data_IF_910150106132
#
_entry.id   IF_910150106132
#
_cell.length_a   1.000
_cell.length_b   1.000
_cell.length_c   1.000
_cell.angle_alpha   90.00
_cell.angle_beta   90.00
_cell.angle_gamma   90.00
#
_symmetry.space_group_name_H-M   'P 1'
#
loop_
_entity.id
_entity.type
_entity.pdbx_description
1 polymer ?
#
# COMPACT_ATOMS: atom_id res chain seq x y z
N UNK A 1 -7.55 14.95 4.83
CA UNK A 1 -7.15 13.96 5.01
C UNK A 1 -6.89 13.31 3.78
N UNK A 2 -5.55 13.07 3.19
CA UNK A 2 -5.28 12.28 2.33
C UNK A 2 -4.59 10.72 2.56
N UNK A 3 -5.16 9.57 1.50
CA UNK A 3 -5.46 8.00 2.15
C UNK A 3 -4.05 7.68 0.67
N UNK A 4 -2.47 7.25 0.83
CA UNK A 4 -1.90 6.74 0.30
C UNK A 4 -2.34 5.33 -0.30
N UNK A 5 -2.38 4.47 -0.94
CA UNK A 5 -2.39 3.11 -1.62
C UNK A 5 -1.22 2.33 -2.47
N UNK A 6 -0.75 1.93 -1.94
CA UNK A 6 0.70 0.91 -2.59
C UNK A 6 0.33 -0.20 -2.89
N UNK A 7 -0.38 -0.65 -3.79
CA UNK A 7 -0.84 -1.63 -4.49
C UNK A 7 -2.71 -1.86 -4.85
N UNK A 8 -2.65 -2.17 -6.24
CA UNK A 8 -4.17 -2.04 -6.82
C UNK A 8 -4.57 -3.29 -6.73
N UNK A 9 -4.60 -4.62 -6.18
CA UNK A 9 -5.08 -5.70 -6.21
C UNK A 9 -6.08 -5.58 -5.44
N UNK A 10 -6.99 -6.55 -5.06
CA UNK A 10 -8.56 -6.76 -5.31
C UNK A 10 -8.74 -5.77 -3.39
N UNK A 11 -7.20 -6.24 -2.51
CA UNK A 11 -7.71 -5.58 -1.27
C UNK A 11 -7.42 -3.94 -1.39
N UNK A 12 -6.49 -3.32 -2.17
CA UNK A 12 -6.25 -1.99 -2.26
C UNK A 12 -7.18 -1.50 -3.49
N UNK A 13 -8.07 -2.16 -4.24
CA UNK A 13 -9.10 -1.87 -4.70
C UNK A 13 -10.27 -1.56 -3.80
N UNK A 14 -10.46 -2.99 -2.64
CA UNK A 14 -12.01 -2.58 -2.26
C UNK A 14 -11.38 -1.15 -0.76
N UNK A 15 -10.12 -1.37 -0.51
CA UNK A 15 -9.94 -0.43 0.48
C UNK A 15 -10.16 1.05 0.01
N UNK A 16 -9.63 1.46 -1.59
CA UNK A 16 -9.82 2.77 -2.11
C UNK A 16 -11.38 2.76 -2.32
N UNK A 17 -11.97 1.99 -2.80
CA UNK A 17 -13.54 2.68 -3.07
C UNK A 17 -14.07 3.06 -1.76
N UNK A 18 -13.74 2.47 -0.73
CA UNK A 18 -14.13 2.30 1.11
C UNK A 18 -14.45 4.09 1.10
N UNK A 19 -12.89 4.39 1.03
CA UNK A 19 -12.23 5.79 1.59
C UNK A 19 -13.13 6.84 0.62
N UNK A 20 -12.82 6.38 -0.27
CA UNK A 20 -13.29 7.55 -1.48
C UNK A 20 -15.14 7.47 -1.42
N UNK A 21 -15.62 6.83 -1.06
CA UNK A 21 -16.86 6.84 -0.76
C UNK A 21 -17.40 7.20 0.41
N UNK A 22 -16.29 7.10 1.78
CA UNK A 22 -16.19 8.03 2.60
C UNK A 22 -15.66 9.70 2.76
N UNK A 23 -14.90 9.96 1.29
CA UNK A 23 -14.77 11.46 1.29
C UNK A 23 -13.78 11.88 1.64
N UNK A 24 -12.34 10.77 1.37
CA UNK A 24 -11.72 10.89 1.80
C UNK A 24 -10.52 11.02 0.43
N UNK A 25 -9.73 11.69 0.06
CA UNK A 25 -8.94 11.72 -1.14
C UNK A 25 -7.63 10.77 -1.11
N UNK A 26 -7.89 10.33 -2.25
CA UNK A 26 -7.14 8.60 -2.32
C UNK A 26 -5.96 8.95 -3.85
N UNK A 27 -4.42 8.39 -3.56
CA UNK A 27 -3.60 7.70 -4.04
C UNK A 27 -3.65 6.60 -4.40
N UNK A 28 -3.92 6.06 -5.47
CA UNK A 28 -3.68 4.63 -6.06
C UNK A 28 -2.34 4.45 -6.40
N UNK A 29 -1.17 3.65 -5.98
CA UNK A 29 -0.26 3.48 -7.04
C UNK A 29 -0.06 1.58 -7.26
N UNK A 30 0.45 1.75 -7.87
CA UNK A 30 0.93 0.34 -8.20
C UNK A 30 2.33 0.25 -9.41
N UNK A 31 2.86 -0.97 -9.22
CA UNK A 31 4.64 -1.46 -9.94
C UNK A 31 4.30 -0.98 -11.35
N UNK A 32 3.03 -0.75 -12.14
CA UNK A 32 2.59 -0.50 -13.90
C UNK A 32 2.63 0.70 -14.40
N UNK A 33 2.97 1.51 -13.03
CA UNK A 33 2.63 2.94 -13.62
C UNK A 33 1.11 3.44 -13.05
N UNK A 34 1.49 4.62 -12.81
CA UNK A 34 -0.18 5.89 -13.20
C UNK A 34 -0.88 5.51 -14.21
N UNK A 35 -0.59 5.14 -15.34
CA UNK A 35 -1.18 4.85 -16.57
C UNK A 35 -2.16 3.78 -16.51
N UNK A 36 -1.47 2.64 -16.06
CA UNK A 36 -2.47 0.97 -15.72
C UNK A 36 -3.66 1.78 -14.99
N UNK A 37 -3.75 2.45 -14.19
CA UNK A 37 -4.83 2.58 -13.23
C UNK A 37 -6.02 4.03 -13.83
N UNK A 38 -5.97 3.93 -14.86
CA UNK A 38 -6.97 5.30 -15.81
C UNK A 38 -8.26 4.74 -15.49
N UNK A 39 -8.53 3.58 -15.57
CA UNK A 39 -9.96 2.77 -15.73
C UNK A 39 -10.29 2.31 -14.43
N UNK A 40 -9.61 2.31 -13.18
CA UNK A 40 -10.08 2.07 -11.46
C UNK A 40 -10.30 3.52 -11.48
N UNK A 41 -9.21 4.75 -11.76
CA UNK A 41 -9.78 6.11 -10.95
C UNK A 41 -10.55 6.25 -11.28
N UNK A 42 -11.17 6.30 -12.74
CA UNK A 42 -12.68 6.53 -13.29
C UNK A 42 -13.41 5.77 -12.73
N UNK A 43 -13.49 5.20 -12.16
CA UNK A 43 -15.07 3.95 -11.35
C UNK A 43 -14.77 4.61 -9.74
N UNK A 44 -13.36 5.07 -9.30
CA UNK A 44 -13.50 5.72 -7.60
C UNK A 44 -14.37 6.90 -7.47
N UNK A 45 -14.06 7.39 -9.07
CA UNK A 45 -14.78 8.84 -9.23
C UNK A 45 -13.72 10.37 -8.72
N UNK A 46 -13.95 11.49 -8.29
CA UNK A 46 -13.59 12.72 -8.28
C UNK A 46 -12.47 12.71 -7.45
N UNK A 47 -12.76 12.03 -6.66
CA UNK A 47 -11.60 11.82 -4.85
C UNK A 47 -10.46 10.64 -5.10
N UNK A 48 -10.22 10.22 -5.89
CA UNK A 48 -9.22 9.30 -6.46
C UNK A 48 -8.42 9.72 -7.63
N UNK A 49 -7.51 9.73 -7.36
CA UNK A 49 -6.44 9.72 -8.77
C UNK A 49 -5.19 8.59 -8.46
N UNK A 50 -4.66 8.77 -10.15
CA UNK A 50 -3.53 7.40 -9.61
C UNK A 50 -2.17 8.49 -9.69
N UNK A 51 -1.23 7.82 -9.28
CA UNK A 51 -0.04 8.58 -8.79
C UNK A 51 1.05 7.39 -8.40
N UNK A 52 1.76 8.07 -8.27
CA UNK A 52 3.67 6.79 -8.16
C UNK A 52 3.50 6.19 -6.97
N UNK A 53 4.51 5.41 -6.62
CA UNK A 53 4.20 4.79 -5.37
C UNK A 53 5.06 5.53 -3.97
N UNK A 54 5.74 6.80 -4.67
CA UNK A 54 6.29 7.90 -3.92
C UNK A 54 5.48 8.81 -3.44
N UNK A 55 4.09 9.53 -4.32
CA UNK A 55 3.67 10.03 -4.58
C UNK A 55 2.52 9.10 -2.81
N UNK A 56 1.94 8.51 -3.25
CA UNK A 56 1.16 7.21 -2.54
C UNK A 56 2.12 7.69 -0.83
N UNK A 57 3.37 7.56 -0.72
CA UNK A 57 3.68 6.74 0.33
C UNK A 57 3.94 8.61 0.97
N UNK A 58 3.32 9.65 0.44
CA UNK A 58 3.96 10.94 0.99
C UNK A 58 2.15 11.21 1.48
N UNK A 59 1.30 10.42 1.57
CA UNK A 59 0.04 10.33 1.97
C UNK A 59 -0.17 10.73 3.77
N UNK A 60 -1.08 11.01 4.21
CA UNK A 60 -1.60 11.31 5.53
C UNK A 60 -1.36 9.79 6.45
N UNK A 61 -2.16 8.85 5.86
CA UNK A 61 -2.07 7.66 6.08
C UNK A 61 -1.62 7.26 4.62
N UNK A 62 -0.98 5.81 4.83
CA UNK A 62 -0.31 4.37 4.07
C UNK A 62 -0.88 3.52 4.02
N UNK A 63 -1.56 2.84 2.92
CA UNK A 63 -1.84 1.32 3.17
C UNK A 63 -1.17 0.12 1.98
N UNK A 64 -0.38 -0.20 2.53
CA UNK A 64 0.09 -1.26 1.65
C UNK A 64 -0.67 -2.74 1.47
N UNK A 65 -0.63 -2.95 -0.26
CA UNK A 65 -1.75 -4.35 0.01
C UNK A 65 -0.90 -4.46 -1.37
N UNK A 66 0.07 -5.21 -1.53
CA UNK A 66 0.87 -6.13 -2.21
C UNK A 66 0.79 -7.37 -1.28
N UNK A 67 1.24 -8.13 -2.46
CA UNK A 67 1.77 -9.68 -2.27
C UNK A 67 3.09 -9.76 -1.70
N UNK A 68 3.11 -10.52 -0.63
CA UNK A 68 4.31 -10.61 0.85
C UNK A 68 5.58 -10.34 -0.44
N UNK A 69 5.85 -11.35 -1.02
CA UNK A 69 7.43 -11.29 -2.08
C UNK A 69 7.59 -9.92 -2.80
N UNK A 70 6.22 -9.59 -2.76
CA UNK A 70 7.06 -7.63 -3.59
C UNK A 70 7.01 -6.52 -1.89
N UNK A 71 7.10 -6.74 -1.01
CA UNK A 71 7.01 -6.33 -0.10
C UNK A 71 7.83 -5.32 0.26
N UNK A 72 9.07 -6.09 -0.18
CA UNK A 72 10.55 -4.89 -0.07
C UNK A 72 10.36 -4.16 -1.17
N UNK A 73 10.43 -4.62 -2.35
CA UNK A 73 10.59 -3.77 -3.51
C UNK A 73 9.10 -2.56 -3.35
N UNK A 74 8.11 -2.73 -2.83
CA UNK A 74 7.14 -1.86 -2.55
C UNK A 74 7.26 -0.93 -1.51
N UNK A 75 8.13 -1.25 -0.50
CA UNK A 75 8.99 -0.47 0.13
C UNK A 75 10.31 0.01 0.34
N UNK A 76 10.84 -0.13 -0.98
CA UNK A 76 12.13 0.58 -1.30
C UNK A 76 12.30 1.91 -1.78
N UNK A 77 12.92 2.79 -1.65
CA UNK A 77 12.64 3.84 -2.08
C UNK A 77 12.25 5.14 -2.07
N UNK A 78 11.16 4.80 -0.53
CA UNK A 78 10.56 5.76 -0.80
C UNK A 78 10.75 7.11 0.63
N UNK A 79 9.97 8.40 0.49
CA UNK A 79 10.05 9.73 1.48
C UNK A 79 10.11 8.85 2.52
N UNK A 80 10.99 9.33 3.16
CA UNK A 80 11.23 9.54 4.70
C UNK A 80 10.17 9.68 5.40
N UNK A 81 9.51 8.42 6.71
CA UNK A 81 8.21 8.35 6.91
C UNK A 81 7.79 9.29 7.79
N UNK A 82 8.91 10.39 8.44
CA UNK A 82 8.53 11.07 9.47
C UNK A 82 7.36 11.31 10.18
N UNK A 83 7.12 9.63 10.67
CA UNK A 83 5.83 9.48 11.71
C UNK A 83 4.43 9.42 11.52
N UNK A 84 4.57 8.97 9.95
CA UNK A 84 2.97 8.94 9.16
C UNK A 84 2.58 7.15 9.88
N UNK A 85 1.70 7.43 9.42
CA UNK A 85 0.70 5.92 9.31
C UNK A 85 1.02 4.89 8.52
N UNK A 86 1.78 3.74 7.98
CA UNK A 86 1.27 3.13 7.51
C UNK A 86 0.57 1.64 7.62
N UNK A 87 -1.05 1.76 7.49
CA UNK A 87 -1.92 0.35 7.69
C UNK A 87 -0.98 -1.01 6.99
N UNK A 88 -0.59 -2.30 7.34
CA UNK A 88 -0.04 -2.99 7.10
C UNK A 88 -1.61 -4.35 6.45
N UNK A 89 -1.68 -4.40 5.14
CA UNK A 89 -2.68 -5.28 4.82
C UNK A 89 -2.36 -6.48 3.91
N UNK A 90 -1.20 -6.95 4.46
CA UNK A 90 -0.40 -8.10 3.85
C UNK A 90 -0.60 -9.06 4.69
N UNK A 91 -0.45 -10.36 4.02
CA UNK A 91 0.18 -11.97 4.68
C UNK A 91 1.10 -12.17 4.50
N UNK A 92 2.17 -13.13 5.25
CA UNK A 92 3.35 -13.60 5.21
C UNK A 92 3.18 -15.07 4.35
N UNK A 93 2.89 -14.95 3.76
CA UNK A 93 2.31 -16.14 2.56
C UNK A 93 2.93 -15.78 1.02
N UNK A 94 3.61 -16.79 0.72
CA UNK A 94 4.31 -17.06 -0.69
C UNK A 94 3.17 -17.57 -2.06
N UNK A 95 3.51 -17.19 -2.84
CA UNK A 95 2.12 -17.56 -4.03
C UNK A 95 3.73 -18.68 -5.00
N UNK A 96 2.68 -19.39 -5.73
CA UNK A 96 1.86 -20.14 -5.77
C UNK A 96 1.76 -21.24 -4.37
N UNK A 97 0.53 -21.15 -3.61
CA UNK A 97 0.30 -22.24 -2.71
C UNK A 97 -0.26 -21.79 -1.41
N UNK A 98 0.28 -20.67 -0.94
CA UNK A 98 -0.40 -19.56 0.27
C UNK A 98 0.81 -20.39 1.46
N UNK A 99 1.73 -20.78 1.23
CA UNK A 99 2.84 -21.54 2.25
C UNK A 99 3.09 -20.26 3.16
N UNK A 100 3.02 -20.37 4.38
CA UNK A 100 3.30 -20.04 5.20
C UNK A 100 5.38 -18.92 4.46
N UNK A 101 5.44 -18.27 4.64
CA UNK A 101 6.96 -17.73 4.64
C UNK A 101 7.73 -17.35 6.00
N UNK A 102 9.19 -17.86 5.42
CA UNK A 102 10.03 -18.24 6.48
C UNK A 102 10.36 -16.90 7.22
N UNK A 103 10.51 -16.29 8.25
CA UNK A 103 10.44 -15.35 8.76
C UNK A 103 11.59 -14.77 9.46
N UNK A 104 12.23 -16.20 9.36
CA UNK A 104 13.73 -16.19 10.28
C UNK A 104 14.19 -15.96 12.06
N UNK A 105 12.43 -16.24 12.77
CA UNK A 105 12.04 -16.19 13.63
C UNK A 105 11.40 -15.11 14.13
N UNK A 106 11.66 -13.86 13.31
CA UNK A 106 10.67 -12.76 13.52
C UNK A 106 9.13 -12.89 13.53
N UNK A 107 8.50 -12.02 13.99
CA UNK A 107 6.65 -11.99 12.99
C UNK A 107 6.57 -11.24 11.51
N UNK A 108 5.90 -11.25 11.48
CA UNK A 108 5.55 -10.44 9.60
C UNK A 108 5.46 -8.88 10.10
N UNK A 109 4.70 -8.34 11.11
CA UNK A 109 4.56 -6.50 11.57
C UNK A 109 6.18 -6.13 12.11
N UNK A 110 7.08 -6.94 12.46
CA UNK A 110 8.47 -6.81 12.97
C UNK A 110 9.10 -6.43 11.53
N UNK A 111 9.08 -7.24 10.61
CA UNK A 111 9.45 -7.53 9.38
C UNK A 111 9.16 -5.94 8.55
N UNK A 112 7.97 -6.21 8.33
CA UNK A 112 7.39 -4.39 7.99
C UNK A 112 7.34 -3.72 8.68
N UNK A 113 7.67 -3.53 9.98
CA UNK A 113 8.38 -2.31 10.43
C UNK A 113 9.19 -1.78 10.34
N UNK A 114 10.65 -3.08 10.03
CA UNK A 114 12.17 -2.41 9.76
C UNK A 114 12.09 -2.26 8.27
N UNK A 115 11.05 -2.30 7.78
CA UNK A 115 11.24 -1.70 6.18
C UNK A 115 10.52 -0.24 6.24
N UNK A 116 10.32 0.48 6.94
CA UNK A 116 9.43 1.43 6.94
C UNK A 116 9.90 2.49 8.24
N UNK A 117 11.49 2.18 8.70
CA UNK A 117 12.01 3.27 9.54
C UNK A 117 11.38 4.57 9.63
N UNK A 118 10.75 5.11 10.91
CA UNK A 118 10.00 6.40 11.20
C UNK A 118 8.53 6.16 11.24
N UNK A 119 8.03 5.66 10.26
CA UNK A 119 6.47 5.00 10.20
C UNK A 119 5.73 4.74 11.62
N UNK A 120 4.75 4.55 11.88
CA UNK A 120 3.81 4.17 12.89
C UNK A 120 2.99 2.86 12.22
N UNK A 121 3.22 1.62 12.23
CA UNK A 121 3.02 0.58 11.49
C UNK A 121 1.84 0.54 12.59
N UNK A 122 0.34 0.04 11.57
CA UNK A 122 -0.78 -0.27 12.28
C UNK A 122 -1.28 -1.96 11.16
#
# INVERSE_FOLDING_TARGET
MTIGIIGAGGIGQAFAAHVAKAGYEVIVSNRRGPESLAGLVNQLGPRARAGTRQEAAQADVVVVAVQWEQLRAALSDLPAWNGRILIDATNAVVQPGFDLANLNGSTSSEIVASLVPGARVV
#
